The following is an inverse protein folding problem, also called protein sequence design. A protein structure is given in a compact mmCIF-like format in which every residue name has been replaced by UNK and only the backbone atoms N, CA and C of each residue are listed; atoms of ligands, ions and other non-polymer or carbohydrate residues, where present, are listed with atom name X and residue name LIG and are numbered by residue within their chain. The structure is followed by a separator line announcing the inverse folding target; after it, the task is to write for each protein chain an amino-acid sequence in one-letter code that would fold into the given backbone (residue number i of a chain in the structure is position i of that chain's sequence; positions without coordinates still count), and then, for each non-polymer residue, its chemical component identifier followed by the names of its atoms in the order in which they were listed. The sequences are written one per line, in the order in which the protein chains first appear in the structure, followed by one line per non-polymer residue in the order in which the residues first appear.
data_IF_657017938878
#
_entry.id   IF_657017938878
#
_cell.length_a   1.000
_cell.length_b   1.000
_cell.length_c   1.000
_cell.angle_alpha   90.00
_cell.angle_beta   90.00
_cell.angle_gamma   90.00
#
_symmetry.space_group_name_H-M   'P 1'
#
loop_
_entity.id
_entity.type
_entity.pdbx_description
1 polymer ?
#
# COMPACT_ATOMS: atom_id res chain seq x y z
N UNK A 1 -24.21 2.73 1.40
CA UNK A 1 -23.54 1.11 1.49
C UNK A 1 -22.17 1.76 1.73
N UNK A 2 -21.35 1.45 3.07
CA UNK A 2 -19.93 1.68 3.72
C UNK A 2 -18.74 0.81 2.54
N UNK A 3 -17.69 1.47 2.41
CA UNK A 3 -16.45 0.80 2.65
C UNK A 3 -14.97 1.56 2.87
N UNK A 4 -14.86 0.62 3.46
CA UNK A 4 -13.29 0.98 4.09
C UNK A 4 -12.42 0.08 3.33
N UNK A 5 -11.42 0.63 2.39
CA UNK A 5 -10.40 -0.29 1.61
C UNK A 5 -9.02 0.19 2.02
N UNK A 6 -8.07 -0.82 2.75
CA UNK A 6 -6.38 -0.87 3.10
C UNK A 6 -5.89 -1.18 2.00
N UNK A 7 -4.39 -1.08 1.78
CA UNK A 7 -3.41 -1.49 1.06
C UNK A 7 -2.42 -1.51 1.83
N UNK A 8 -1.19 -2.32 1.74
CA UNK A 8 0.31 -2.25 2.37
C UNK A 8 0.98 -1.50 1.05
N UNK A 9 2.03 -0.97 1.63
CA UNK A 9 3.02 0.40 0.49
C UNK A 9 3.66 -0.36 -0.27
N UNK A 10 4.52 -2.00 0.01
CA UNK A 10 5.81 -2.88 -0.58
C UNK A 10 4.96 -4.41 -0.76
N UNK A 11 3.43 -4.76 -1.14
CA UNK A 11 2.43 -5.49 -1.36
C UNK A 11 3.78 -6.42 -1.23
N UNK A 12 4.09 -6.87 -2.95
CA UNK A 12 4.52 -7.73 -4.05
C UNK A 12 5.83 -8.20 -3.59
N UNK A 13 7.00 -7.30 -2.13
CA UNK A 13 7.91 -8.34 -1.62
C UNK A 13 7.81 -9.02 -0.94
N UNK A 14 6.70 -9.70 -0.32
CA UNK A 14 6.40 -10.58 0.60
C UNK A 14 6.09 -11.87 -0.68
N UNK A 15 5.46 -11.65 -1.68
CA UNK A 15 5.27 -12.59 -3.01
C UNK A 15 6.90 -13.08 -3.48
N UNK A 16 7.68 -12.05 -3.38
CA UNK A 16 9.26 -12.14 -4.03
C UNK A 16 9.66 -12.82 -3.19
N UNK A 17 10.03 -12.78 -1.75
CA UNK A 17 10.49 -13.33 -0.28
C UNK A 17 10.12 -14.81 -0.61
N UNK A 18 8.94 -15.26 -0.49
CA UNK A 18 8.70 -16.46 -0.37
C UNK A 18 8.76 -17.31 -1.30
N UNK A 19 9.34 -16.79 -2.72
CA UNK A 19 9.39 -17.66 -3.97
C UNK A 19 8.23 -17.71 -5.04
N UNK A 20 7.23 -17.04 -4.38
CA UNK A 20 6.12 -16.94 -5.06
C UNK A 20 5.67 -16.03 -6.77
N UNK A 21 6.79 -15.46 -6.80
CA UNK A 21 6.80 -14.25 -7.91
C UNK A 21 8.23 -14.77 -9.09
N UNK A 22 7.64 -14.65 -9.86
CA UNK A 22 8.97 -14.37 -11.17
C UNK A 22 10.19 -13.76 -10.73
N UNK A 23 11.60 -13.61 -10.99
CA UNK A 23 12.87 -12.88 -10.43
C UNK A 23 12.87 -12.38 -12.04
N UNK A 24 12.40 -10.76 -12.40
CA UNK A 24 12.68 -10.37 -13.13
C UNK A 24 13.88 -9.20 -12.86
N UNK A 25 14.84 -9.39 -13.50
CA UNK A 25 15.88 -9.02 -13.07
C UNK A 25 16.60 -8.11 -14.06
N UNK A 26 16.38 -8.17 -15.40
CA UNK A 26 16.54 -7.50 -16.74
C UNK A 26 15.86 -6.42 -17.72
N UNK A 27 15.75 -5.25 -17.71
CA UNK A 27 15.22 -4.24 -18.59
C UNK A 27 14.30 -5.15 -19.72
N UNK A 28 14.88 -6.12 -20.10
CA UNK A 28 14.20 -7.11 -21.36
C UNK A 28 12.93 -7.92 -20.58
N UNK A 29 13.21 -8.42 -19.40
CA UNK A 29 12.04 -9.35 -18.51
C UNK A 29 11.41 -8.42 -18.37
N UNK A 30 11.51 -7.21 -17.55
CA UNK A 30 10.59 -6.01 -17.24
C UNK A 30 9.99 -5.67 -18.52
N UNK A 31 10.19 -5.60 -19.80
CA UNK A 31 9.55 -5.06 -20.45
C UNK A 31 8.53 -6.10 -20.97
N UNK A 32 9.04 -7.47 -21.28
CA UNK A 32 7.68 -8.54 -21.05
C UNK A 32 7.16 -8.54 -20.93
N UNK A 33 7.15 -7.98 -19.24
CA UNK A 33 6.12 -7.93 -17.75
C UNK A 33 5.45 -7.17 -18.23
N UNK A 34 5.60 -5.92 -18.51
CA UNK A 34 4.62 -4.79 -18.87
C UNK A 34 3.78 -4.76 -20.23
N UNK A 35 4.22 -5.56 -21.22
CA UNK A 35 3.80 -5.66 -22.89
C UNK A 35 2.58 -7.13 -21.48
N UNK A 36 3.25 -7.93 -20.99
CA UNK A 36 2.11 -8.93 -20.65
C UNK A 36 1.03 -8.47 -20.19
N UNK A 37 0.65 -7.98 -19.27
CA UNK A 37 0.09 -7.09 -18.74
C UNK A 37 -0.83 -5.57 -19.27
N UNK A 38 -0.17 -5.41 -20.27
CA UNK A 38 -1.35 -4.43 -21.35
C UNK A 38 -0.15 -2.88 -20.32
N UNK A 39 0.82 -2.82 -19.72
CA UNK A 39 0.95 -1.80 -18.91
C UNK A 39 1.90 -0.27 -19.82
N UNK A 40 1.32 0.56 -20.28
CA UNK A 40 1.93 1.38 -21.26
C UNK A 40 3.06 1.99 -20.65
N UNK A 41 4.19 1.97 -21.60
CA UNK A 41 5.76 2.28 -21.32
C UNK A 41 5.96 3.44 -20.78
N UNK A 42 5.07 4.47 -20.24
CA UNK A 42 5.08 6.33 -19.71
C UNK A 42 5.20 5.35 -18.63
N UNK A 43 4.50 4.77 -17.83
CA UNK A 43 4.44 3.70 -16.10
C UNK A 43 5.74 3.35 -16.06
N UNK A 44 6.40 2.43 -17.08
CA UNK A 44 7.74 2.11 -16.56
C UNK A 44 8.59 2.82 -16.21
N UNK A 45 8.86 3.75 -17.20
CA UNK A 45 9.70 4.76 -17.26
C UNK A 45 9.38 6.08 -16.05
N UNK A 46 8.15 6.32 -15.71
CA UNK A 46 8.42 6.91 -14.85
C UNK A 46 8.36 6.08 -13.19
N UNK A 47 8.30 5.38 -13.27
CA UNK A 47 8.90 4.10 -11.86
C UNK A 47 10.18 4.26 -12.07
N UNK A 48 10.89 4.09 -12.93
CA UNK A 48 12.43 4.51 -13.44
C UNK A 48 12.69 5.32 -12.93
N UNK A 49 11.65 6.13 -13.38
CA UNK A 49 12.35 7.54 -12.92
C UNK A 49 12.46 7.96 -11.52
N UNK A 50 11.49 7.63 -10.86
CA UNK A 50 11.54 7.67 -9.56
C UNK A 50 12.15 6.49 -8.49
N UNK A 51 13.15 5.61 -9.54
CA UNK A 51 13.71 4.80 -8.89
C UNK A 51 15.33 4.76 -9.28
N UNK A 52 15.59 5.55 -9.63
CA UNK A 52 16.74 5.95 -10.97
C UNK A 52 17.74 4.81 -10.30
N UNK A 53 18.29 4.57 -9.24
CA UNK A 53 19.05 3.64 -8.66
C UNK A 53 19.03 2.24 -8.44
N UNK A 54 17.48 1.49 -8.22
CA UNK A 54 16.84 0.41 -7.66
C UNK A 54 17.22 -0.27 -8.70
N UNK A 55 17.83 -1.74 -8.62
CA UNK A 55 17.84 -2.59 -9.51
C UNK A 55 16.21 -3.16 -10.04
N UNK A 56 16.61 -3.61 -11.00
CA UNK A 56 15.29 -4.01 -12.35
C UNK A 56 14.12 -4.39 -11.12
N UNK A 57 14.53 -5.49 -10.71
CA UNK A 57 13.88 -6.60 -9.60
C UNK A 57 12.83 -5.44 -8.70
N UNK A 58 13.34 -4.49 -7.75
CA UNK A 58 12.77 -3.59 -7.22
C UNK A 58 11.54 -2.42 -7.78
N UNK A 59 12.11 -1.99 -9.00
CA UNK A 59 11.43 -1.52 -10.31
C UNK A 59 10.00 -2.41 -10.77
N UNK A 60 10.16 -3.85 -10.93
CA UNK A 60 9.31 -4.96 -11.10
C UNK A 60 8.30 -4.97 -9.98
N UNK A 61 8.79 -5.21 -8.61
CA UNK A 61 7.74 -5.36 -7.49
C UNK A 61 7.38 -4.24 -6.98
N UNK A 62 7.45 -2.94 -7.26
CA UNK A 62 6.96 -1.31 -7.30
C UNK A 62 5.66 -1.60 -8.27
N UNK A 63 6.13 -1.81 -9.50
CA UNK A 63 4.91 -1.45 -10.77
C UNK A 63 3.61 -3.14 -10.13
N UNK A 64 4.06 -3.97 -9.99
CA UNK A 64 3.54 -5.68 -9.51
C UNK A 64 2.79 -5.50 -8.49
N UNK A 65 2.99 -4.49 -6.88
CA UNK A 65 2.15 -3.88 -5.88
C UNK A 65 1.42 -2.78 -6.68
N UNK A 66 1.85 -2.02 -7.51
CA UNK A 66 1.08 -0.98 -8.25
C UNK A 66 -0.84 -1.73 -8.66
N UNK A 67 -0.42 -2.37 -9.35
CA UNK A 67 -1.15 -2.81 -10.52
C UNK A 67 -2.13 -4.35 -9.67
N UNK A 68 -1.59 -5.03 -9.01
CA UNK A 68 -2.34 -5.87 -8.08
C UNK A 68 -3.26 -5.70 -7.01
N UNK A 69 -2.52 -4.40 -6.47
CA UNK A 69 -3.09 -4.41 -4.98
C UNK A 69 -3.46 -2.72 -5.09
N UNK A 70 -1.92 -1.35 -4.78
CA UNK A 70 -2.46 -0.49 -4.24
C UNK A 70 -3.24 0.50 -5.27
N UNK A 71 -3.31 0.43 -6.80
CA UNK A 71 -3.91 0.90 -7.66
C UNK A 71 -5.31 0.34 -8.02
N UNK A 72 -5.82 -1.30 -7.56
CA UNK A 72 -6.96 -1.77 -7.75
C UNK A 72 -7.47 -1.01 -6.23
N UNK A 73 -7.14 -0.84 -5.48
CA UNK A 73 -8.27 -0.86 -4.14
C UNK A 73 -8.22 0.43 -4.37
N UNK A 74 -7.28 1.53 -4.61
CA UNK A 74 -7.77 2.58 -4.68
C UNK A 74 -8.95 3.01 -5.97
N UNK A 75 -8.77 2.27 -7.33
CA UNK A 75 -9.62 2.08 -8.10
C UNK A 75 -11.32 1.91 -7.41
N UNK A 76 -11.62 0.83 -6.67
CA UNK A 76 -12.67 0.54 -5.96
C UNK A 76 -13.41 1.59 -5.35
N UNK A 77 -12.60 2.17 -4.17
CA UNK A 77 -12.91 2.82 -3.50
C UNK A 77 -13.34 3.93 -4.19
N UNK A 78 -13.02 4.53 -5.11
CA UNK A 78 -13.27 5.87 -6.01
C UNK A 78 -14.48 5.18 -6.63
N UNK A 79 -14.57 4.49 -7.16
CA UNK A 79 -15.71 3.83 -8.11
C UNK A 79 -17.06 3.81 -7.21
N UNK A 80 -16.92 2.85 -6.11
CA UNK A 80 -17.73 3.43 -4.82
C UNK A 80 -18.41 4.27 -4.77
N UNK A 81 -17.30 5.69 -4.25
CA UNK A 81 -17.89 7.03 -4.36
C UNK A 81 -18.51 7.40 -5.19
N UNK A 82 -17.95 7.36 -6.83
CA UNK A 82 -18.84 8.21 -7.81
C UNK A 82 -20.29 7.41 -7.69
N UNK A 83 -20.41 6.03 -7.47
CA UNK A 83 -21.78 5.79 -7.37
C UNK A 83 -22.80 6.11 -6.41
N UNK A 84 -22.01 6.83 -5.63
CA UNK A 84 -22.95 7.47 -4.44
C UNK A 84 -22.63 6.91 -3.10
N UNK A 85 -22.27 6.04 -3.27
CA UNK A 85 -21.59 5.24 -1.77
C UNK A 85 -20.50 5.94 -0.87
N UNK A 86 -20.24 5.68 0.41
CA UNK A 86 -19.42 6.69 1.01
C UNK A 86 -17.88 5.49 1.76
N UNK A 87 -17.01 5.37 0.78
CA UNK A 87 -15.74 4.99 0.60
C UNK A 87 -14.50 5.34 1.35
N UNK A 88 -13.96 5.09 2.25
CA UNK A 88 -12.63 5.40 3.14
C UNK A 88 -12.04 4.66 2.56
N UNK A 89 -10.62 5.40 2.24
CA UNK A 89 -9.24 5.01 1.83
C UNK A 89 -8.23 4.63 3.32
N UNK A 90 -7.54 3.85 3.18
CA UNK A 90 -6.09 3.66 3.94
C UNK A 90 -4.98 3.04 2.92
N UNK A 91 -4.00 3.35 3.88
CA UNK A 91 -2.69 2.60 3.48
C UNK A 91 -1.63 2.21 4.29
N UNK A 92 -1.23 1.27 4.72
CA UNK A 92 -0.67 0.51 5.83
C UNK A 92 1.22 0.85 4.83
N UNK A 93 2.11 1.76 5.97
CA UNK A 93 3.28 1.86 5.49
C UNK A 93 4.47 2.25 6.84
N UNK A 94 4.03 1.34 7.53
CA UNK A 94 4.97 0.95 8.95
C UNK A 94 6.35 0.65 8.32
N UNK A 95 7.47 1.16 8.45
CA UNK A 95 8.77 0.95 7.41
C UNK A 95 9.53 0.29 8.55
N UNK A 96 9.46 0.52 10.26
CA UNK A 96 10.72 0.04 11.13
C UNK A 96 10.12 -0.73 12.24
N UNK A 97 11.23 -1.86 12.81
CA UNK A 97 10.50 -2.33 13.91
C UNK A 97 11.14 -1.58 14.83
N UNK A 98 10.71 -2.43 16.16
CA UNK A 98 10.90 -1.97 17.69
C UNK A 98 12.52 -1.33 17.82
N UNK A 99 13.14 -1.80 16.92
CA UNK A 99 14.93 -1.85 17.10
C UNK A 99 14.94 -0.48 16.19
N UNK A 100 14.11 -0.03 15.39
CA UNK A 100 14.42 0.84 13.87
C UNK A 100 15.09 0.20 13.22
N UNK A 101 15.13 -0.77 12.82
CA UNK A 101 15.59 -1.27 11.81
C UNK A 101 14.12 -1.35 10.61
N UNK A 102 14.73 -1.60 9.06
CA UNK A 102 13.77 -1.19 7.95
C UNK A 102 13.33 -2.74 7.98
N UNK A 103 11.93 -2.88 8.00
CA UNK A 103 10.85 -3.78 7.81
C UNK A 103 10.07 -3.27 6.59
N UNK A 104 9.23 -3.98 5.82
CA UNK A 104 8.63 -3.39 4.92
C UNK A 104 7.11 -4.15 5.13
N UNK A 105 6.03 -2.37 4.84
CA UNK A 105 4.54 -2.76 4.38
C UNK A 105 4.28 -3.90 3.77
N UNK A 106 4.86 -5.21 3.64
CA UNK A 106 4.40 -6.21 2.73
C UNK A 106 3.16 -6.64 2.60
N UNK A 107 2.56 -7.82 2.10
CA UNK A 107 1.10 -7.94 1.66
C UNK A 107 0.89 -8.51 3.58
N UNK A 108 -0.13 -8.59 3.58
CA UNK A 108 -1.12 -9.29 4.94
C UNK A 108 0.13 -8.29 6.69
N UNK A 109 0.97 -7.05 6.24
CA UNK A 109 1.58 -6.67 7.15
C UNK A 109 0.75 -5.76 8.20
N UNK A 110 -0.51 -5.45 7.68
CA UNK A 110 -1.44 -4.59 8.27
C UNK A 110 -2.53 -5.08 9.44
N UNK A 111 -2.62 -7.01 9.02
CA UNK A 111 -3.49 -7.78 9.42
C UNK A 111 -3.12 -7.59 10.65
N UNK A 112 -1.92 -7.88 11.55
CA UNK A 112 -2.54 -8.00 13.08
C UNK A 112 -2.16 -6.65 14.11
N UNK A 113 -2.26 -5.65 13.27
CA UNK A 113 -2.37 -4.14 13.59
C UNK A 113 -3.80 -3.96 13.79
N UNK A 114 -4.22 -4.29 12.61
CA UNK A 114 -6.51 -4.48 12.71
C UNK A 114 -7.14 -5.03 13.37
N UNK A 115 -5.74 -6.21 13.73
CA UNK A 115 -7.14 -6.82 14.73
C UNK A 115 -6.31 -7.26 16.04
N UNK A 116 -5.21 -6.54 16.14
CA UNK A 116 -4.54 -6.04 17.97
C UNK A 116 -3.99 -7.95 18.67
N UNK A 117 -3.34 -8.26 17.54
CA UNK A 117 -3.16 -9.54 17.81
C UNK A 117 -1.23 -9.83 17.40
N UNK A 118 -0.49 -7.92 17.55
CA UNK A 118 0.67 -8.58 17.64
C UNK A 118 1.54 -9.02 18.38
N UNK A 119 0.96 -9.58 19.74
CA UNK A 119 1.50 -10.73 20.83
C UNK A 119 2.32 -12.03 20.00
N UNK A 120 1.56 -12.17 19.27
CA UNK A 120 1.22 -13.52 18.40
C UNK A 120 2.60 -13.95 17.92
N UNK A 121 3.44 -15.18 18.39
CA UNK A 121 5.01 -15.35 17.58
C UNK A 121 4.90 -15.33 16.60
N UNK A 122 3.56 -16.38 15.93
CA UNK A 122 3.22 -16.85 14.87
C UNK A 122 3.20 -15.09 13.78
N UNK A 123 2.92 -14.20 14.28
CA UNK A 123 2.99 -13.09 12.89
C UNK A 123 4.46 -12.28 13.31
N UNK A 124 5.10 -12.41 14.10
CA UNK A 124 6.24 -11.61 14.33
C UNK A 124 6.80 -11.38 12.85
N UNK A 125 7.21 -12.99 11.98
CA UNK A 125 7.89 -12.73 10.73
C UNK A 125 7.50 -11.72 9.58
N UNK A 126 5.51 -11.02 9.63
CA UNK A 126 4.93 -10.17 9.00
C UNK A 126 5.38 -8.81 9.52
N UNK A 127 5.82 -8.53 10.83
CA UNK A 127 5.54 -7.64 11.34
C UNK A 127 7.10 -7.31 11.37
N UNK A 128 8.48 -8.09 11.20
CA UNK A 128 10.12 -7.81 11.98
C UNK A 128 10.27 -7.98 13.32
N UNK A 129 9.45 -9.14 13.94
CA UNK A 129 9.83 -9.13 14.86
C UNK A 129 8.85 -9.36 16.12
N UNK A 130 9.08 -9.27 17.20
CA UNK A 130 8.24 -9.30 18.81
C UNK A 130 7.86 -7.45 18.92
N UNK A 131 6.98 -6.90 18.83
CA UNK A 131 6.05 -5.36 19.12
C UNK A 131 6.89 -4.79 20.00
N UNK A 132 7.08 -3.17 19.60
CA UNK A 132 7.28 -2.08 20.95
C UNK A 132 6.49 -1.30 21.01
N UNK A 133 6.26 -0.09 21.68
CA UNK A 133 5.33 0.93 22.35
C UNK A 133 4.94 1.24 20.82
N UNK A 134 5.31 1.55 19.97
CA UNK A 134 4.88 2.51 19.04
C UNK A 134 4.40 1.60 18.26
N UNK A 135 4.53 -0.01 18.42
CA UNK A 135 3.80 -0.58 17.19
C UNK A 135 2.57 -0.89 17.87
N UNK A 136 2.57 -0.95 19.11
CA UNK A 136 1.36 -1.15 19.67
C UNK A 136 0.02 0.03 20.06
N UNK A 137 1.25 1.52 19.79
CA UNK A 137 0.27 2.72 19.93
C UNK A 137 -0.46 2.71 18.54
N UNK A 138 0.32 2.23 17.36
CA UNK A 138 -0.29 2.15 16.04
C UNK A 138 -1.68 1.04 15.82
N UNK A 139 -1.27 0.20 16.55
CA UNK A 139 -2.48 -1.30 16.39
C UNK A 139 -3.60 -0.28 17.24
N UNK A 140 -3.50 0.08 18.52
CA UNK A 140 -4.47 0.97 19.00
C UNK A 140 -5.41 1.55 18.08
N UNK A 141 -4.51 2.68 17.04
CA UNK A 141 -5.27 3.25 16.33
C UNK A 141 -5.72 2.64 15.24
N UNK A 142 -5.14 1.56 14.42
CA UNK A 142 -5.83 0.58 13.81
C UNK A 142 -7.39 0.09 13.89
N UNK A 143 -6.99 -0.75 15.14
CA UNK A 143 -8.22 -1.47 16.04
C UNK A 143 -8.93 -0.97 16.22
N UNK A 144 -9.07 0.59 16.76
CA UNK A 144 -9.99 1.24 17.03
C UNK A 144 -10.30 1.92 15.82
N UNK A 145 -10.42 2.37 14.39
CA UNK A 145 -10.68 2.68 13.41
C UNK A 145 -11.53 1.84 12.82
N UNK A 146 -11.51 0.62 12.80
CA UNK A 146 -11.84 -0.56 12.45
C UNK A 146 -12.95 -0.67 13.15
N UNK A 147 -13.03 -0.72 14.58
CA UNK A 147 -14.06 -1.15 15.55
C UNK A 147 -15.65 0.15 15.14
N UNK A 148 -14.67 0.98 14.68
CA UNK A 148 -15.71 1.99 14.74
C UNK A 148 -16.16 2.13 13.40
N UNK A 149 -15.58 1.60 12.19
CA UNK A 149 -16.24 1.66 11.12
C UNK A 149 -16.84 0.30 10.92
N UNK A 150 -17.28 -0.66 11.70
CA UNK A 150 -17.95 -2.08 12.04
C UNK A 150 -19.00 -1.40 12.65
N UNK A 151 -19.18 -0.29 13.51
CA UNK A 151 -20.10 -0.26 14.62
C UNK A 151 -21.17 0.91 13.97
N UNK A 152 -20.26 2.03 13.19
CA UNK A 152 -20.94 3.16 12.45
C UNK A 152 -20.58 3.33 11.41
N UNK A 153 -20.16 3.04 10.52
CA UNK A 153 -19.75 2.83 9.27
C UNK A 153 -18.81 4.61 8.71
N UNK A 154 -18.03 4.46 10.02
CA UNK A 154 -16.94 5.82 10.11
C UNK A 154 -15.69 5.89 10.73
N UNK A 155 -14.80 5.24 10.28
CA UNK A 155 -13.53 5.10 10.53
C UNK A 155 -13.10 6.37 11.32
N UNK A 156 -13.70 7.22 11.66
CA UNK A 156 -12.98 8.56 12.22
C UNK A 156 -11.86 9.51 10.91
N UNK A 157 -12.18 9.54 9.68
CA UNK A 157 -11.95 10.66 8.78
C UNK A 157 -12.70 10.53 7.74
N UNK A 158 -12.57 11.38 7.10
CA UNK A 158 -13.86 11.91 6.05
C UNK A 158 -13.23 11.25 4.80
N UNK A 159 -14.52 10.65 4.10
CA UNK A 159 -14.58 9.44 2.88
C UNK A 159 -13.91 10.29 1.67
N UNK A 160 -13.46 9.45 1.11
CA UNK A 160 -13.27 9.89 -0.47
C UNK A 160 -14.49 10.78 -1.18
N UNK A 161 -13.86 11.94 -1.76
CA UNK A 161 -14.70 13.00 -2.02
C UNK A 161 -15.11 11.77 -4.23
N UNK A 162 -16.17 12.44 -4.44
CA UNK A 162 -16.47 11.70 -5.55
C UNK A 162 -15.93 12.49 -6.72
N UNK A 163 -15.58 13.66 -6.43
CA UNK A 163 -14.64 14.58 -7.36
C UNK A 163 -13.54 14.45 -7.14
N UNK A 164 -12.47 14.19 -8.38
CA UNK A 164 -11.45 14.06 -8.90
C UNK A 164 -10.42 14.86 -8.29
N UNK A 165 -11.04 16.21 -7.99
CA UNK A 165 -10.32 17.48 -7.58
C UNK A 165 -10.53 18.16 -6.59
N UNK A 166 -10.64 17.34 -5.30
CA UNK A 166 -10.24 17.29 -4.13
C UNK A 166 -9.42 15.81 -3.20
N UNK A 167 -9.15 16.32 -2.43
CA UNK A 167 -8.24 14.64 -1.89
C UNK A 167 -8.71 14.47 -0.40
N UNK A 168 -10.19 13.37 -0.90
CA UNK A 168 -10.54 12.70 0.81
C UNK A 168 -9.58 12.20 1.31
N UNK A 169 -9.35 12.38 2.76
CA UNK A 169 -8.45 11.90 3.38
C UNK A 169 -7.66 10.72 3.48
N UNK A 170 -6.43 10.26 2.47
CA UNK A 170 -6.14 8.76 2.53
C UNK A 170 -5.44 8.80 3.71
N UNK A 171 -5.77 7.90 4.22
CA UNK A 171 -5.17 7.14 6.09
C UNK A 171 -4.25 6.71 5.76
N UNK A 172 -3.08 7.72 6.12
CA UNK A 172 -1.33 6.84 6.07
C UNK A 172 -1.13 6.19 7.38
N UNK A 173 -1.56 5.04 7.56
CA UNK A 173 -0.65 4.17 9.13
C UNK A 173 0.68 3.86 9.51
N UNK A 174 1.45 4.62 10.12
CA UNK A 174 2.71 5.04 10.55
C UNK A 174 2.65 5.19 11.60
N UNK A 175 3.67 3.97 12.37
CA UNK A 175 4.28 4.81 14.06
C UNK A 175 4.69 6.38 13.76
N UNK A 176 4.28 6.85 15.50
CA UNK A 176 4.27 8.30 16.00
C UNK A 176 5.57 8.78 15.60
N UNK A 177 6.86 7.68 15.53
CA UNK A 177 8.22 8.14 15.23
C UNK A 177 8.55 8.54 13.82
N UNK A 178 8.06 7.23 12.92
CA UNK A 178 8.06 8.22 11.12
C UNK A 178 7.20 9.48 10.73
N UNK A 179 6.61 9.67 11.33
CA UNK A 179 6.30 10.94 11.69
C UNK A 179 4.57 11.18 10.62
N UNK A 180 3.88 12.10 10.68
CA UNK A 180 2.76 12.23 9.85
C UNK A 180 3.37 12.76 8.48
N UNK A 181 2.81 11.94 7.15
CA UNK A 181 2.84 12.00 6.16
C UNK A 181 3.37 13.78 5.29
N UNK A 182 4.24 14.24 5.99
CA UNK A 182 4.76 15.78 5.81
C UNK A 182 5.75 16.20 6.03
N UNK A 183 7.17 14.91 6.65
CA UNK A 183 8.67 15.21 6.53
C UNK A 183 9.22 14.40 5.84
N UNK A 184 10.07 15.24 4.78
CA UNK A 184 11.14 14.65 3.93
C UNK A 184 11.92 14.07 4.58
N UNK A 185 12.30 12.28 4.59
CA UNK A 185 13.05 11.20 4.73
C UNK A 185 12.77 10.50 4.71
N UNK A 186 12.46 9.92 3.29
CA UNK A 186 13.27 8.43 2.61
C UNK A 186 12.76 8.33 1.34
N UNK A 187 12.97 9.48 0.31
CA UNK A 187 12.32 9.73 -0.68
C UNK A 187 11.32 8.63 -2.16
N UNK A 188 10.92 7.35 -1.28
CA UNK A 188 10.34 7.08 -2.69
C UNK A 188 9.13 6.14 -1.69
N UNK A 189 7.78 6.50 -2.56
CA UNK A 189 6.76 5.52 -2.50
C UNK A 189 5.18 6.26 -1.90
N UNK A 190 5.11 7.52 -1.51
CA UNK A 190 4.36 8.23 -1.74
C UNK A 190 3.92 9.03 -2.92
N UNK A 191 4.67 8.80 -4.36
CA UNK A 191 4.41 9.24 -5.50
C UNK A 191 3.28 8.50 -6.22
N UNK A 192 3.60 6.67 -6.58
CA UNK A 192 3.41 6.49 -7.77
C UNK A 192 2.07 6.41 -8.44
N UNK A 193 0.98 6.57 -7.74
CA UNK A 193 -0.65 6.78 -7.49
C UNK A 193 -1.00 7.68 -8.87
N UNK A 194 -0.40 9.15 -9.25
CA UNK A 194 -0.05 9.63 -10.35
C UNK A 194 0.07 9.29 -12.16
N UNK A 195 1.04 8.78 -11.74
CA UNK A 195 1.69 7.58 -12.99
C UNK A 195 -0.01 7.17 -13.20
N UNK A 196 -0.25 6.11 -12.46
CA UNK A 196 -1.44 4.83 -12.43
C UNK A 196 -2.60 5.58 -12.82
N UNK A 197 -3.05 7.00 -12.69
CA UNK A 197 -4.17 8.01 -12.83
C UNK A 197 -3.70 8.49 -14.88
N UNK A 198 -2.73 8.45 -14.74
CA UNK A 198 -2.45 9.00 -16.43
C UNK A 198 -2.64 7.45 -17.04
N UNK A 199 -1.65 6.58 -16.56
CA UNK A 199 -1.51 5.58 -17.87
C UNK A 199 -2.97 4.34 -17.67
N UNK A 200 -4.08 4.66 -16.59
CA UNK A 200 -5.06 3.59 -16.68
C UNK A 200 -5.06 2.23 -16.08
N UNK A 201 -5.90 1.52 -15.81
CA UNK A 201 -5.33 0.18 -15.00
C UNK A 201 -5.93 -1.36 -16.17
N UNK A 202 -5.28 -1.60 -16.76
CA UNK A 202 -5.67 -2.73 -17.18
C UNK A 202 -7.11 -3.62 -16.86
N UNK A 203 -7.89 -3.97 -17.45
CA UNK A 203 -8.50 -5.16 -16.53
C UNK A 203 -7.97 -6.65 -16.83
N UNK A 204 -7.23 -7.39 -15.57
CA UNK A 204 -7.18 -8.76 -15.76
C UNK A 204 -8.10 -9.60 -16.17
N UNK A 205 -7.74 -9.89 -17.35
CA UNK A 205 -8.87 -10.61 -18.19
C UNK A 205 -8.29 -12.41 -17.49
N UNK A 206 -9.33 -13.39 -17.44
CA UNK A 206 -9.28 -14.52 -16.18
C UNK A 206 -8.47 -15.23 -17.50
#
# INVERSE_FOLDING_TARGET
MELLVCHTTEEYWLLDAVGSSAKITTEEQLAVFAADFGLPASLVEGHRERLPDAPVLDVHLALHSGLLFAEYSARLAEAHARAGGRAFLARFDRRRDRTGRRVRAWHCADIPFAFGNLHEESVHFLVGGPPGEADEELSRRMTGAWAEFAAHGDPGWGPLDGSARSGGAVRVWRTAAEGPAGGAASGVREGFRDLWRTAGLPLLAP
#
